data_IF_911415259649
#
_entry.id   IF_911415259649
#
_cell.length_a   1.000
_cell.length_b   1.000
_cell.length_c   1.000
_cell.angle_alpha   90.00
_cell.angle_beta   90.00
_cell.angle_gamma   90.00
#
_symmetry.space_group_name_H-M   'P 1'
#
loop_
_entity.id
_entity.type
_entity.pdbx_description
1 polymer ?
#
# COMPACT_ATOMS: atom_id res chain seq x y z
N UNK A 1 -13.61 14.99 11.28
CA UNK A 1 -13.91 15.53 10.57
C UNK A 1 -13.74 17.04 11.23
N UNK A 2 -12.88 17.91 10.37
CA UNK A 2 -12.38 18.98 11.01
C UNK A 2 -13.51 19.92 11.25
N UNK A 3 -14.95 19.57 10.88
CA UNK A 3 -16.25 20.62 11.11
C UNK A 3 -16.53 20.16 12.44
N UNK A 4 -16.31 19.15 13.39
CA UNK A 4 -16.78 18.95 14.79
C UNK A 4 -16.16 20.10 15.28
N UNK A 5 -17.21 20.34 16.35
CA UNK A 5 -16.64 21.07 17.23
C UNK A 5 -15.74 21.05 18.14
N UNK A 6 -15.13 19.88 18.27
CA UNK A 6 -14.19 19.08 19.40
C UNK A 6 -12.91 19.22 18.55
N UNK A 7 -13.09 19.31 17.15
CA UNK A 7 -11.42 19.42 16.64
C UNK A 7 -10.85 20.45 16.88
N UNK A 8 -9.61 19.68 16.84
CA UNK A 8 -7.95 20.52 17.90
C UNK A 8 -8.26 20.70 19.24
N UNK A 9 -9.00 19.78 19.81
CA UNK A 9 -8.78 19.50 21.27
C UNK A 9 -8.73 18.32 22.34
N UNK A 10 -8.00 17.66 22.89
CA UNK A 10 -8.30 16.30 23.46
C UNK A 10 -9.19 15.67 23.49
N UNK A 11 -10.62 16.40 23.77
CA UNK A 11 -11.99 15.87 23.80
C UNK A 11 -12.23 15.67 22.48
N UNK A 12 -11.62 16.01 20.99
CA UNK A 12 -11.99 15.13 19.95
C UNK A 12 -10.96 13.64 20.09
N UNK A 13 -9.85 13.50 20.39
CA UNK A 13 -9.44 11.72 21.08
C UNK A 13 -9.78 11.15 21.64
N UNK A 14 -10.78 11.55 22.43
CA UNK A 14 -11.57 10.95 23.38
C UNK A 14 -13.04 10.19 22.49
N UNK A 15 -13.68 11.46 22.11
CA UNK A 15 -14.59 10.78 20.67
C UNK A 15 -14.27 10.42 19.91
N UNK A 16 -13.13 10.00 18.80
CA UNK A 16 -12.78 9.11 18.09
C UNK A 16 -12.40 7.98 18.89
N UNK A 17 -11.95 7.63 20.19
CA UNK A 17 -11.69 6.52 20.34
C UNK A 17 -12.74 5.69 21.02
N UNK A 18 -14.13 6.65 21.38
CA UNK A 18 -15.48 6.22 21.33
C UNK A 18 -16.18 5.01 20.71
N UNK A 19 -16.14 6.20 19.36
CA UNK A 19 -16.37 5.67 18.13
C UNK A 19 -15.82 4.48 17.66
N UNK A 20 -14.45 4.71 17.75
CA UNK A 20 -13.43 3.61 17.21
C UNK A 20 -13.68 2.16 17.97
N UNK A 21 -13.85 2.12 19.63
CA UNK A 21 -14.23 1.13 19.95
C UNK A 21 -15.87 0.41 19.77
N UNK A 22 -16.41 1.38 19.55
CA UNK A 22 -17.69 0.69 19.16
C UNK A 22 -17.53 0.11 17.67
N UNK A 23 -17.26 0.37 16.78
CA UNK A 23 -16.66 -0.57 15.49
C UNK A 23 -15.75 -1.53 15.44
N UNK A 24 -14.87 -1.50 16.78
CA UNK A 24 -13.80 -3.09 16.53
C UNK A 24 -14.39 -3.84 17.51
N UNK A 25 -15.74 -3.21 18.18
CA UNK A 25 -16.57 -4.32 19.29
C UNK A 25 -18.10 -5.13 18.62
N UNK A 26 -18.36 -4.15 17.88
CA UNK A 26 -20.02 -4.38 17.73
C UNK A 26 -20.54 -5.34 15.97
N UNK A 27 -19.09 -5.12 15.25
CA UNK A 27 -19.71 -5.81 14.06
C UNK A 27 -18.65 -7.00 13.35
N UNK A 28 -18.08 -7.86 14.11
CA UNK A 28 -17.15 -9.28 14.00
C UNK A 28 -15.61 -8.89 13.90
N UNK A 29 -15.19 -9.45 13.08
CA UNK A 29 -13.75 -9.74 12.49
C UNK A 29 -13.53 -8.38 11.43
N UNK A 30 -12.68 -7.41 12.00
CA UNK A 30 -12.17 -6.17 11.22
C UNK A 30 -10.79 -6.65 10.49
N UNK A 31 -10.93 -6.89 8.87
CA UNK A 31 -9.57 -6.84 8.37
C UNK A 31 -8.99 -6.28 8.61
N UNK A 32 -9.02 -4.63 8.06
CA UNK A 32 -8.05 -3.35 8.07
C UNK A 32 -8.94 -2.27 9.03
N UNK A 33 -8.13 -1.53 10.00
CA UNK A 33 -8.27 -0.43 9.95
C UNK A 33 -7.72 0.87 9.39
N UNK A 34 -8.23 1.63 8.37
CA UNK A 34 -7.37 2.40 7.85
C UNK A 34 -7.58 4.02 8.04
N UNK A 35 -6.56 4.79 8.52
CA UNK A 35 -6.43 5.85 8.83
C UNK A 35 -5.91 7.17 7.81
N UNK A 36 -6.99 7.92 7.27
CA UNK A 36 -6.83 9.00 6.58
C UNK A 36 -5.96 9.99 7.84
N UNK A 37 -4.88 10.16 7.62
CA UNK A 37 -4.33 11.49 8.31
C UNK A 37 -4.26 12.93 7.83
N UNK A 38 -5.53 12.81 6.69
CA UNK A 38 -5.73 14.76 6.40
C UNK A 38 -6.07 15.42 8.22
N UNK A 39 -4.99 16.37 8.17
CA UNK A 39 -4.61 16.77 8.95
C UNK A 39 -4.56 18.62 8.72
N UNK A 40 -5.89 19.17 7.89
CA UNK A 40 -6.30 20.35 7.31
C UNK A 40 -6.55 21.27 8.97
N UNK A 41 -6.56 22.54 8.94
CA UNK A 41 -6.96 23.51 9.93
C UNK A 41 -8.63 23.75 9.90
N UNK A 42 -8.83 23.21 10.98
CA UNK A 42 -10.35 23.31 11.01
C UNK A 42 -11.23 24.47 10.41
N UNK A 43 -12.50 25.26 11.19
CA UNK A 43 -12.98 26.19 11.08
C UNK A 43 -13.06 27.29 12.22
N UNK A 44 -12.42 26.71 13.38
CA UNK A 44 -11.93 27.01 14.10
C UNK A 44 -10.68 27.50 14.33
N UNK A 45 -9.63 27.41 13.43
CA UNK A 45 -8.60 28.04 13.48
C UNK A 45 -7.41 26.81 13.57
N UNK A 46 -7.84 25.68 14.00
CA UNK A 46 -6.88 24.51 14.97
C UNK A 46 -6.70 23.80 14.06
N UNK A 47 -5.67 22.93 14.30
CA UNK A 47 -5.15 21.34 13.76
C UNK A 47 -5.74 20.45 14.99
N UNK A 48 -5.74 19.23 14.61
CA UNK A 48 -5.83 18.20 15.80
C UNK A 48 -4.39 17.54 15.59
N UNK A 49 -4.15 17.42 16.63
CA UNK A 49 -3.34 16.25 17.42
C UNK A 49 -3.75 15.62 17.39
N UNK A 50 -3.42 14.21 16.59
CA UNK A 50 -4.51 12.73 16.92
C UNK A 50 -3.26 12.01 17.91
N UNK A 51 -3.69 10.67 18.69
CA UNK A 51 -3.48 10.45 19.77
C UNK A 51 -3.64 8.88 18.86
N UNK A 52 -2.32 8.76 17.76
CA UNK A 52 -2.52 7.10 17.20
C UNK A 52 -1.55 6.40 18.22
N UNK A 53 -0.95 6.21 19.12
CA UNK A 53 -0.73 5.47 19.79
C UNK A 53 -2.02 4.69 21.04
N UNK A 54 -2.70 6.00 21.19
CA UNK A 54 -3.72 5.60 21.96
C UNK A 54 -4.94 4.91 20.69
N UNK A 55 -5.09 4.96 19.86
CA UNK A 55 -5.75 4.56 18.72
C UNK A 55 -5.27 3.18 18.42
N UNK A 56 -4.07 3.18 18.19
CA UNK A 56 -3.59 1.52 17.75
C UNK A 56 -3.23 0.55 19.11
N UNK A 57 -3.32 1.29 20.25
CA UNK A 57 -3.74 0.54 21.17
C UNK A 57 -5.25 -0.19 21.74
N UNK A 58 -5.88 0.62 20.96
CA UNK A 58 -7.59 0.12 20.95
C UNK A 58 -7.66 -0.93 20.19
N UNK A 59 -7.10 -1.18 18.85
CA UNK A 59 -6.92 -1.79 17.43
C UNK A 59 -6.51 -2.94 17.74
N UNK A 60 -5.06 -2.70 18.56
CA UNK A 60 -4.56 -4.24 19.02
C UNK A 60 -4.94 -4.95 20.24
N UNK A 61 -5.97 -4.55 21.18
CA UNK A 61 -6.86 -4.80 22.01
C UNK A 61 -8.03 -5.53 21.94
N UNK A 62 -8.45 -4.71 20.71
CA UNK A 62 -10.04 -5.56 20.40
C UNK A 62 -9.65 -6.26 19.17
N UNK A 63 -9.03 -5.80 18.31
CA UNK A 63 -8.71 -6.51 16.92
C UNK A 63 -6.98 -7.19 16.57
N UNK A 64 -6.83 -8.04 17.33
CA UNK A 64 -5.37 -8.34 17.69
C UNK A 64 -4.67 -8.35 15.75
N UNK A 65 -5.50 -8.89 15.07
CA UNK A 65 -4.88 -9.51 13.56
C UNK A 65 -5.17 -7.95 12.58
N UNK A 66 -6.52 -7.33 13.23
CA UNK A 66 -6.74 -6.63 11.81
C UNK A 66 -5.33 -5.44 11.73
N UNK A 67 -5.47 -5.44 10.00
CA UNK A 67 -4.48 -4.76 9.26
C UNK A 67 -4.41 -3.31 9.93
N UNK A 68 -3.34 -2.33 10.33
CA UNK A 68 -3.46 -1.34 10.47
C UNK A 68 -2.77 -0.42 9.20
N UNK A 69 -3.35 0.30 8.48
CA UNK A 69 -2.92 1.58 7.15
C UNK A 69 -2.65 3.01 8.12
N UNK A 70 -1.65 3.62 7.87
CA UNK A 70 -1.18 4.62 8.32
C UNK A 70 -0.25 5.18 7.12
N UNK A 71 -0.21 6.83 7.24
CA UNK A 71 0.87 7.46 6.14
C UNK A 71 2.85 6.32 6.35
N UNK A 72 2.26 6.58 7.32
CA UNK A 72 3.48 5.44 8.37
C UNK A 72 3.60 4.56 8.68
N UNK A 73 2.57 3.53 8.48
CA UNK A 73 2.66 2.41 9.29
C UNK A 73 1.37 2.56 10.61
N UNK A 74 1.68 0.96 11.39
CA UNK A 74 2.76 0.11 11.74
C UNK A 74 2.55 -1.04 10.76
N UNK A 75 1.68 -0.90 10.23
CA UNK A 75 1.51 -2.61 9.40
C UNK A 75 1.77 -2.62 7.61
N UNK A 76 1.31 -1.47 7.35
CA UNK A 76 0.92 -0.93 6.27
C UNK A 76 0.58 0.71 6.00
N UNK A 77 1.44 1.30 5.07
CA UNK A 77 2.08 2.26 4.77
C UNK A 77 1.52 3.25 3.26
N UNK A 78 1.05 4.43 3.57
CA UNK A 78 1.34 5.00 1.39
C UNK A 78 2.04 5.24 1.24
N UNK A 79 1.99 4.60 -0.42
CA UNK A 79 3.07 4.97 -1.26
C UNK A 79 3.35 6.54 -1.32
N UNK A 80 2.57 7.56 -1.01
CA UNK A 80 3.16 8.73 -1.12
C UNK A 80 2.35 9.31 -2.24
N UNK A 81 1.33 9.02 -3.29
CA UNK A 81 1.03 9.49 -4.40
C UNK A 81 -0.07 8.96 -4.54
N UNK A 82 -1.26 9.76 -4.84
CA UNK A 82 -2.43 9.62 -5.40
C UNK A 82 -1.96 8.63 -7.14
N UNK A 83 -1.55 8.71 -7.89
CA UNK A 83 -1.24 8.88 -9.12
C UNK A 83 -1.53 7.08 -9.75
N UNK A 84 -1.07 5.82 -8.71
CA UNK A 84 -2.03 5.04 -8.71
C UNK A 84 -0.17 4.04 -9.45
N UNK A 85 1.11 4.10 -8.83
CA UNK A 85 2.45 4.40 -9.06
C UNK A 85 3.31 4.17 -8.10
N UNK A 86 3.56 2.55 -7.93
CA UNK A 86 4.78 2.61 -7.22
C UNK A 86 6.07 2.99 -7.94
N UNK A 87 7.07 3.23 -6.22
CA UNK A 87 8.82 2.83 -7.32
C UNK A 87 9.11 1.61 -8.12
N UNK A 88 10.22 1.84 -9.16
CA UNK A 88 10.50 0.85 -9.49
C UNK A 88 11.44 -0.23 -8.82
N UNK A 89 12.04 0.34 -7.50
CA UNK A 89 12.31 0.03 -6.63
C UNK A 89 11.78 -0.03 -5.27
N UNK A 90 10.93 -0.35 -5.09
CA UNK A 90 9.72 -0.67 -4.11
C UNK A 90 10.03 -1.38 -2.98
N UNK A 91 10.75 -1.21 -1.73
CA UNK A 91 10.81 -2.45 -1.16
C UNK A 91 9.44 -2.30 0.19
N UNK A 92 9.19 -3.70 0.76
CA UNK A 92 7.98 -3.83 1.64
C UNK A 92 8.67 -3.48 3.18
N UNK A 93 10.30 -3.00 3.39
CA UNK A 93 10.64 -1.95 4.65
C UNK A 93 10.86 -0.97 4.79
N UNK A 94 10.77 -0.25 5.31
CA UNK A 94 11.38 1.22 6.02
C UNK A 94 12.42 0.89 7.12
N UNK A 95 12.74 2.08 7.00
CA UNK A 95 13.55 2.67 8.56
C UNK A 95 12.89 2.77 9.94
N UNK A 96 13.08 1.86 10.58
CA UNK A 96 12.51 1.21 11.44
C UNK A 96 12.38 2.90 12.53
N UNK A 97 13.17 3.90 12.54
CA UNK A 97 12.57 5.11 12.80
C UNK A 97 12.17 6.20 12.40
N UNK A 98 11.66 5.65 11.16
CA UNK A 98 10.73 6.49 10.46
C UNK A 98 9.15 5.71 10.70
N UNK A 99 9.04 4.22 10.68
CA UNK A 99 7.73 3.85 11.08
C UNK A 99 7.36 4.14 12.10
N UNK A 100 5.90 4.58 12.31
CA UNK A 100 4.69 5.08 13.20
C UNK A 100 5.26 7.01 13.39
N UNK A 101 5.72 7.57 12.60
CA UNK A 101 6.20 8.95 13.03
C UNK A 101 5.42 9.33 11.80
N UNK A 102 3.93 9.79 11.40
CA UNK A 102 3.35 10.29 10.99
C UNK A 102 2.67 11.59 11.83
N UNK A 103 2.53 11.86 13.55
CA UNK A 103 2.47 12.75 14.00
C UNK A 103 4.04 13.37 14.01
N UNK A 104 4.97 12.50 13.75
CA UNK A 104 6.51 13.40 14.18
C UNK A 104 6.93 14.13 12.89
N UNK A 105 6.23 14.23 11.88
CA UNK A 105 6.45 15.00 10.49
C UNK A 105 7.11 16.20 10.51
N UNK A 106 6.38 16.78 11.05
CA UNK A 106 5.50 18.05 11.36
C UNK A 106 7.24 19.03 11.87
N UNK A 107 7.95 18.45 12.92
CA UNK A 107 9.24 18.15 13.49
C UNK A 107 10.34 18.83 13.08
N UNK A 108 10.27 18.84 11.12
CA UNK A 108 11.25 18.85 10.45
C UNK A 108 12.25 17.74 10.19
N UNK A 109 12.96 17.87 9.40
CA UNK A 109 13.26 16.71 8.82
C UNK A 109 14.45 15.72 9.49
N UNK A 110 14.45 14.27 9.92
CA UNK A 110 15.25 13.54 10.95
C UNK A 110 16.73 14.00 11.07
N UNK A 111 16.73 14.94 12.09
CA UNK A 111 18.26 15.91 11.99
C UNK A 111 19.50 15.45 13.17
N UNK A 112 18.97 13.55 13.17
CA UNK A 112 20.09 12.60 13.23
C UNK A 112 20.40 11.65 12.68
N UNK A 113 21.62 11.28 12.36
CA UNK A 113 22.29 10.20 11.99
C UNK A 113 22.24 10.51 10.11
N UNK A 114 22.54 9.09 9.73
CA UNK A 114 22.68 8.91 8.19
C UNK A 114 21.54 9.46 7.70
N UNK A 115 19.85 9.62 8.04
CA UNK A 115 19.02 9.37 7.24
C UNK A 115 19.33 10.89 7.04
N UNK A 116 19.55 11.87 7.47
CA UNK A 116 19.33 13.46 7.29
C UNK A 116 19.54 13.89 5.99
N UNK A 117 19.13 14.45 5.07
CA UNK A 117 19.28 15.07 4.01
C UNK A 117 18.68 13.47 2.60
N UNK A 118 18.22 12.66 3.05
CA UNK A 118 17.98 12.00 2.31
C UNK A 118 15.97 11.96 2.37
N UNK A 119 15.93 11.91 3.50
CA UNK A 119 14.25 11.46 3.63
C UNK A 119 13.73 13.12 3.56
N UNK A 120 13.05 12.80 2.20
CA UNK A 120 12.01 14.29 2.13
C UNK A 120 10.82 13.90 1.87
N UNK A 121 10.04 12.77 1.58
CA UNK A 121 8.58 12.47 1.70
C UNK A 121 8.37 11.10 1.71
N UNK A 122 6.82 10.97 2.41
CA UNK A 122 6.55 9.65 2.25
C UNK A 122 6.54 8.68 1.05
N UNK A 123 7.08 9.24 -0.02
CA UNK A 123 7.43 8.19 -1.26
C UNK A 123 8.93 8.10 -1.35
N UNK A 124 9.75 7.91 -0.08
CA UNK A 124 10.77 7.99 -0.36
C UNK A 124 10.97 6.55 0.82
N UNK A 125 10.35 6.32 1.39
CA UNK A 125 10.54 5.66 2.28
C UNK A 125 10.48 3.80 2.30
N UNK A 126 10.24 3.46 1.20
CA UNK A 126 10.64 2.23 0.81
C UNK A 126 12.34 2.00 -0.43
N UNK A 127 12.29 3.40 -0.39
CA UNK A 127 13.75 3.09 -1.37
C UNK A 127 14.68 2.50 -0.68
N UNK A 128 15.52 2.20 -1.69
CA UNK A 128 16.65 1.65 -1.53
C UNK A 128 17.99 2.37 -1.27
N UNK A 129 17.59 3.51 -1.50
CA UNK A 129 18.96 4.50 -0.87
C UNK A 129 18.74 4.82 0.81
N UNK A 130 17.33 5.25 0.62
CA UNK A 130 17.19 5.39 2.34
C UNK A 130 17.23 4.35 3.65
N UNK A 131 16.87 3.23 3.29
CA UNK A 131 16.77 1.81 3.45
C UNK A 131 18.32 1.81 3.95
N UNK A 132 19.31 1.68 3.18
CA UNK A 132 20.74 1.08 2.97
C UNK A 132 21.55 2.38 4.50
N UNK A 133 20.97 3.18 5.12
CA UNK A 133 21.40 3.90 5.95
C UNK A 133 20.37 3.68 7.44
N UNK A 134 19.66 2.88 7.29
CA UNK A 134 18.68 2.60 8.39
C UNK A 134 19.68 2.20 9.35
N UNK A 135 19.56 2.14 10.90
CA UNK A 135 20.09 1.20 11.86
C UNK A 135 19.38 0.09 11.91
N UNK A 136 18.16 -0.10 11.61
CA UNK A 136 17.30 -1.21 12.03
C UNK A 136 15.68 -0.70 10.41
N UNK A 137 15.45 -2.25 10.34
CA UNK A 137 14.31 -2.03 9.60
C UNK A 137 12.73 -2.97 10.02
N UNK A 138 11.99 -2.17 9.66
CA UNK A 138 10.15 -2.99 9.59
C UNK A 138 9.70 -3.19 8.73
N UNK A 139 9.27 -4.02 8.53
CA UNK A 139 8.26 -4.49 7.66
C UNK A 139 7.12 -3.70 7.56
N UNK A 140 6.53 -2.97 6.63
CA UNK A 140 5.50 -2.15 6.12
C UNK A 140 5.65 -2.09 5.03
N UNK A 141 5.22 -2.75 4.11
CA UNK A 141 4.77 -2.89 2.69
C UNK A 141 3.78 -1.73 2.54
N UNK A 142 4.14 -0.84 1.54
CA UNK A 142 3.38 0.52 0.57
C UNK A 142 2.04 -0.08 0.43
N UNK A 143 1.33 0.73 0.24
CA UNK A 143 -0.11 0.61 -0.46
C UNK A 143 -0.16 1.64 -1.69
N UNK A 144 -0.55 1.05 -2.23
CA UNK A 144 -1.15 2.16 -3.65
C UNK A 144 -2.51 2.46 -4.03
N UNK A 145 -3.27 3.68 -3.67
CA UNK A 145 -4.46 4.58 -3.60
C UNK A 145 -4.69 5.24 -4.96
N UNK A 146 -6.04 4.14 -5.32
CA UNK A 146 -6.38 5.12 -6.63
C UNK A 146 -7.99 4.74 -6.85
N UNK A 147 -8.83 5.84 -7.33
CA UNK A 147 -9.62 5.80 -7.34
C UNK A 147 -10.71 5.14 -9.13
N UNK A 148 -11.40 4.34 -8.14
CA UNK A 148 -12.01 3.85 -10.33
C UNK A 148 -12.56 5.15 -11.35
N UNK A 149 -12.40 6.30 -10.85
CA UNK A 149 -13.26 7.28 -11.07
C UNK A 149 -11.91 8.20 -11.26
N UNK A 150 -12.11 9.69 -11.61
CA UNK A 150 -11.56 10.48 -12.06
C UNK A 150 -11.09 11.37 -10.11
N UNK A 151 -12.38 11.05 -9.17
CA UNK A 151 -12.35 11.72 -8.51
C UNK A 151 -12.59 10.56 -7.00
N UNK A 152 -12.46 11.10 -5.61
CA UNK A 152 -13.06 9.85 -5.05
C UNK A 152 -14.03 10.12 -4.26
N UNK A 153 -14.91 10.96 -4.68
CA UNK A 153 -16.28 10.54 -4.18
C UNK A 153 -17.11 10.80 -5.59
N UNK A 154 -18.34 10.04 -5.56
CA UNK A 154 -19.15 9.85 -6.50
C UNK A 154 -20.04 11.11 -7.54
N UNK A 155 -19.82 11.53 -8.86
CA UNK A 155 -20.07 12.13 -9.20
C UNK A 155 -20.75 11.58 -10.79
N UNK A 156 -22.51 11.66 -11.54
CA UNK A 156 -22.52 10.91 -12.26
C UNK A 156 -22.51 11.33 -13.79
N UNK A 157 -21.93 12.54 -13.58
CA UNK A 157 -21.04 12.66 -15.00
C UNK A 157 -20.40 12.47 -15.38
N UNK A 158 -19.29 11.41 -14.23
CA UNK A 158 -17.73 11.18 -14.68
C UNK A 158 -18.10 9.37 -14.84
N UNK A 159 -16.96 9.03 -15.59
CA UNK A 159 -16.78 7.79 -16.10
C UNK A 159 -16.06 6.73 -15.46
N UNK A 160 -15.46 5.74 -15.35
CA UNK A 160 -14.76 5.11 -14.89
C UNK A 160 -13.83 5.48 -15.44
N UNK A 161 -12.28 5.15 -15.05
CA UNK A 161 -11.13 4.49 -15.38
C UNK A 161 -11.08 3.26 -17.04
N UNK A 162 -10.24 3.61 -18.09
CA UNK A 162 -10.26 2.50 -18.44
C UNK A 162 -9.49 1.25 -18.06
N UNK A 163 -10.15 -0.17 -18.62
CA UNK A 163 -9.61 -1.23 -18.14
C UNK A 163 -7.92 -1.23 -18.67
N UNK A 164 -7.75 -0.69 -19.65
CA UNK A 164 -6.31 -0.70 -19.85
C UNK A 164 -5.38 0.27 -18.75
N UNK A 165 -5.65 1.22 -18.03
CA UNK A 165 -5.20 2.07 -16.69
C UNK A 165 -5.51 1.41 -15.69
N UNK A 166 -6.41 0.77 -15.34
CA UNK A 166 -6.68 -0.57 -14.08
C UNK A 166 -5.43 -1.66 -14.72
N UNK A 167 -5.54 -1.89 -15.40
CA UNK A 167 -4.19 -3.09 -15.62
C UNK A 167 -2.85 -2.63 -15.48
N UNK A 168 -2.71 -1.63 -16.22
CA UNK A 168 -1.57 -0.87 -16.01
C UNK A 168 -0.97 -0.20 -14.31
N UNK A 169 -1.70 0.41 -13.45
CA UNK A 169 -2.13 0.26 -12.16
C UNK A 169 -1.64 -1.00 -11.14
N UNK A 170 -2.50 -2.26 -11.63
CA UNK A 170 -2.30 -2.96 -10.93
C UNK A 170 -0.46 -4.03 -11.17
N UNK A 171 -0.07 -3.89 -12.50
CA UNK A 171 0.88 -4.08 -12.96
C UNK A 171 2.19 -3.49 -12.17
N UNK A 172 1.64 -2.17 -12.11
CA UNK A 172 2.68 -1.19 -11.32
C UNK A 172 2.52 -1.35 -10.10
N UNK A 173 1.84 -1.38 -9.50
CA UNK A 173 1.46 -1.43 -7.89
C UNK A 173 1.25 -3.03 -7.21
N UNK A 174 0.40 -4.01 -7.79
CA UNK A 174 1.15 -5.41 -7.35
C UNK A 174 2.12 -6.13 -7.77
N UNK A 175 2.76 -5.85 -8.80
CA UNK A 175 3.53 -6.90 -9.76
C UNK A 175 4.71 -5.49 -9.27
N UNK A 176 4.42 -4.35 -8.55
CA UNK A 176 5.74 -3.91 -8.27
C UNK A 176 5.88 -4.32 -6.16
N UNK A 177 5.45 -5.26 -6.21
CA UNK A 177 5.11 -5.44 -4.53
C UNK A 177 4.85 -4.03 -3.74
N UNK A 178 3.73 -3.61 -4.39
CA UNK A 178 3.02 -2.80 -3.11
C UNK A 178 1.48 -3.15 -3.11
N UNK A 179 0.62 -3.04 -2.11
CA UNK A 179 -0.57 -3.26 -2.13
C UNK A 179 -1.68 -2.24 -3.47
N UNK A 180 -2.70 -2.68 -3.47
CA UNK A 180 -3.80 -2.11 -4.42
C UNK A 180 -5.19 -1.76 -3.94
N UNK A 181 -4.99 -0.68 -3.40
CA UNK A 181 -6.48 -0.53 -2.74
C UNK A 181 -7.23 0.78 -4.06
N UNK A 182 -7.79 -0.15 -4.42
CA UNK A 182 -9.39 0.69 -5.68
C UNK A 182 -10.34 0.99 -4.22
N UNK A 183 -10.54 2.36 -4.70
CA UNK A 183 -11.66 3.03 -4.45
C UNK A 183 -13.04 3.64 -5.37
N UNK A 184 -13.77 2.73 -4.87
CA UNK A 184 -15.38 2.79 -5.99
C UNK A 184 -16.46 3.65 -5.32
N UNK A 185 -16.25 4.75 -5.48
CA UNK A 185 -17.39 5.46 -4.59
C UNK A 185 -18.57 5.45 -5.12
N UNK A 186 -19.49 5.32 -3.95
CA UNK A 186 -21.13 5.14 -3.86
C UNK A 186 -22.08 5.78 -4.11
N UNK A 187 -22.44 5.91 -5.34
CA UNK A 187 -24.22 6.45 -5.66
C UNK A 187 -24.38 7.07 -3.90
N UNK A 188 -25.76 8.23 -3.85
CA UNK A 188 -26.38 8.83 -3.03
C UNK A 188 -27.13 7.55 -2.26
N UNK A 189 -27.54 5.95 -3.23
CA UNK A 189 -28.09 5.53 -2.65
C UNK A 189 -27.93 4.13 -1.90
N UNK A 190 -26.63 4.41 -1.99
CA UNK A 190 -25.66 3.31 -1.17
C UNK A 190 -24.91 2.36 -1.94
N UNK A 191 -25.39 1.72 -2.89
CA UNK A 191 -25.08 0.89 -4.20
C UNK A 191 -23.82 1.67 -5.05
N UNK A 192 -23.10 0.66 -5.76
CA UNK A 192 -22.28 1.31 -6.61
C UNK A 192 -23.12 1.38 -8.03
N UNK A 193 -22.24 2.65 -9.05
CA UNK A 193 -23.24 2.60 -10.17
C UNK A 193 -22.59 1.35 -11.27
N UNK A 194 -23.81 0.86 -12.05
CA UNK A 194 -23.47 0.32 -12.46
C UNK A 194 -22.61 0.08 -13.93
N UNK A 195 -22.06 1.13 -13.94
CA UNK A 195 -21.12 1.68 -15.21
C UNK A 195 -19.61 0.73 -14.27
N UNK A 196 -19.73 1.01 -13.30
CA UNK A 196 -18.43 1.07 -12.27
C UNK A 196 -18.09 -0.56 -11.74
N UNK A 197 -19.69 -1.05 -11.72
CA UNK A 197 -19.83 -2.85 -11.40
C UNK A 197 -19.04 -3.43 -12.76
N UNK A 198 -19.53 -3.08 -13.80
CA UNK A 198 -19.04 -3.43 -15.18
C UNK A 198 -17.67 -3.30 -15.64
N UNK A 199 -17.19 -2.32 -15.08
CA UNK A 199 -15.49 -2.04 -15.29
C UNK A 199 -15.00 -2.82 -14.48
N UNK A 200 -15.25 -2.50 -13.24
CA UNK A 200 -14.83 -4.08 -12.20
C UNK A 200 -14.74 -5.71 -12.65
N UNK A 201 -15.82 -5.61 -12.92
CA UNK A 201 -16.09 -7.03 -13.40
C UNK A 201 -15.25 -6.89 -14.93
N UNK A 202 -14.79 -6.32 -15.41
CA UNK A 202 -13.75 -5.99 -16.95
C UNK A 202 -12.58 -6.46 -16.34
N UNK A 203 -12.23 -6.02 -15.47
CA UNK A 203 -10.80 -5.83 -14.61
C UNK A 203 -10.97 -7.08 -13.90
N UNK A 204 -11.41 -7.98 -13.26
CA UNK A 204 -11.34 -8.92 -12.68
C UNK A 204 -11.17 -10.07 -13.82
N UNK A 205 -12.02 -10.37 -15.02
CA UNK A 205 -11.67 -11.29 -16.02
C UNK A 205 -10.40 -11.08 -16.63
N UNK A 206 -10.32 -9.96 -16.51
CA UNK A 206 -8.84 -9.34 -17.26
C UNK A 206 -7.60 -10.03 -16.53
N UNK A 207 -7.64 -10.00 -15.52
CA UNK A 207 -6.87 -10.36 -14.38
C UNK A 207 -7.20 -11.72 -14.13
N UNK A 208 -8.02 -12.40 -14.27
CA UNK A 208 -8.13 -13.57 -14.17
C UNK A 208 -7.26 -14.60 -15.29
N UNK A 209 -7.70 -13.60 -17.08
CA UNK A 209 -7.43 -14.49 -17.69
C UNK A 209 -5.52 -14.38 -17.86
N UNK A 210 -4.96 -12.86 -17.19
CA UNK A 210 -3.80 -13.13 -17.49
C UNK A 210 -2.36 -13.81 -16.51
N UNK A 211 -3.10 -13.90 -15.07
CA UNK A 211 -2.83 -14.37 -13.95
C UNK A 211 -3.46 -15.49 -13.53
N UNK A 212 -4.74 -16.14 -13.86
CA UNK A 212 -5.36 -17.35 -13.14
C UNK A 212 -5.08 -18.43 -13.72
N UNK A 213 -3.95 -18.36 -14.30
CA UNK A 213 -3.37 -19.90 -14.77
C UNK A 213 -2.42 -19.85 -15.04
N UNK A 214 -1.27 -20.73 -14.63
CA UNK A 214 -0.11 -20.89 -14.97
C UNK A 214 0.14 -21.43 -16.17
N UNK A 215 1.68 -21.09 -16.58
CA UNK A 215 1.31 -22.10 -17.95
C UNK A 215 1.70 -23.79 -18.09
N UNK A 216 0.58 -24.72 -19.00
CA UNK A 216 0.86 -26.22 -18.06
C UNK A 216 1.73 -26.76 -19.04
N UNK A 217 2.88 -25.96 -19.47
CA UNK A 217 3.62 -26.91 -20.55
C UNK A 217 4.91 -27.15 -19.83
N UNK A 218 5.07 -28.76 -20.42
CA UNK A 218 6.50 -29.50 -18.87
C UNK A 218 7.29 -28.46 -19.27
N UNK A 219 8.19 -27.85 -18.33
CA UNK A 219 9.45 -27.67 -18.10
C UNK A 219 10.25 -28.15 -16.63
N UNK A 220 11.16 -27.84 -16.85
CA UNK A 220 12.62 -27.64 -16.09
C UNK A 220 13.04 -26.30 -15.34
N UNK A 221 13.50 -26.47 -14.28
CA UNK A 221 14.07 -25.43 -13.97
C UNK A 221 15.19 -26.00 -12.97
N UNK A 222 16.09 -25.61 -13.32
CA UNK A 222 17.40 -25.19 -12.93
C UNK A 222 18.11 -24.34 -12.41
N UNK A 223 18.47 -24.15 -11.14
CA UNK A 223 18.98 -22.91 -9.98
C UNK A 223 20.78 -23.17 -10.65
N UNK A 224 21.56 -22.19 -10.89
CA UNK A 224 23.01 -22.11 -10.72
C UNK A 224 23.02 -20.62 -10.16
N UNK A 225 24.19 -21.06 -9.19
CA UNK A 225 25.00 -20.31 -8.30
C UNK A 225 26.18 -19.69 -8.59
N UNK A 226 26.21 -18.40 -9.33
CA UNK A 226 27.42 -17.94 -9.75
C UNK A 226 28.40 -17.28 -8.80
N UNK A 227 28.33 -16.54 -7.81
CA UNK A 227 28.99 -16.43 -6.52
C UNK A 227 27.79 -16.05 -5.52
N UNK A 228 28.17 -15.70 -4.36
CA UNK A 228 27.59 -15.57 -2.99
C UNK A 228 25.96 -14.39 -2.89
N UNK A 229 26.28 -13.57 -4.27
CA UNK A 229 25.26 -12.81 -4.03
C UNK A 229 24.47 -12.61 -5.50
N UNK A 230 24.80 -13.64 -6.18
CA UNK A 230 24.58 -14.12 -7.57
C UNK A 230 23.63 -15.29 -7.82
N UNK A 231 22.60 -15.64 -8.38
CA UNK A 231 22.08 -17.10 -9.50
C UNK A 231 21.41 -16.41 -10.16
N UNK A 232 21.62 -17.79 -10.94
CA UNK A 232 20.61 -17.39 -12.46
C UNK A 232 19.92 -18.97 -12.29
N UNK A 233 18.51 -18.76 -12.15
CA UNK A 233 17.37 -19.34 -12.66
C UNK A 233 17.15 -19.66 -14.09
N UNK A 234 17.60 -21.15 -14.51
CA UNK A 234 17.04 -21.53 -16.27
C UNK A 234 15.83 -22.22 -15.75
N UNK A 235 15.06 -21.90 -17.24
CA UNK A 235 13.43 -22.14 -17.32
C UNK A 235 13.78 -22.83 -18.87
N UNK A 236 14.07 -24.20 -18.62
CA UNK A 236 13.79 -24.86 -20.33
C UNK A 236 11.90 -25.49 -20.33
N UNK A 237 11.20 -24.75 -21.74
CA UNK A 237 10.31 -25.47 -21.54
C UNK A 237 10.27 -26.86 -22.91
N UNK A 238 9.70 -27.39 -22.71
CA UNK A 238 9.68 -28.98 -23.57
C UNK A 238 9.43 -28.59 -24.70
N UNK A 239 8.81 -27.63 -25.05
CA UNK A 239 8.77 -26.96 -26.77
C UNK A 239 8.76 -25.43 -26.78
N UNK A 240 8.74 -24.95 -28.04
CA UNK A 240 8.56 -23.33 -28.08
C UNK A 240 7.38 -22.71 -27.52
N UNK A 241 7.07 -21.87 -26.15
CA UNK A 241 6.19 -21.48 -25.65
C UNK A 241 6.08 -20.06 -25.01
N UNK A 242 4.94 -19.58 -26.24
CA UNK A 242 4.84 -17.81 -25.61
C UNK A 242 4.35 -17.74 -24.71
N UNK A 243 5.26 -16.73 -23.75
CA UNK A 243 5.04 -16.42 -22.35
C UNK A 243 4.99 -14.54 -22.17
N UNK A 244 3.55 -14.96 -21.80
CA UNK A 244 3.32 -13.05 -21.87
C UNK A 244 3.54 -12.58 -20.32
N UNK A 245 3.65 -13.26 -19.11
CA UNK A 245 3.87 -12.60 -18.20
C UNK A 245 4.62 -12.94 -17.08
N UNK A 246 5.64 -12.98 -16.20
CA UNK A 246 6.78 -13.61 -15.51
C UNK A 246 6.21 -12.97 -13.59
N UNK A 247 5.88 -14.25 -13.15
CA UNK A 247 5.48 -13.77 -11.66
C UNK A 247 6.69 -14.02 -10.86
N UNK A 248 7.73 -13.21 -10.48
CA UNK A 248 8.48 -13.79 -9.25
C UNK A 248 8.00 -13.67 -7.77
N UNK A 249 8.45 -14.67 -6.96
CA UNK A 249 7.99 -14.39 -5.54
C UNK A 249 9.17 -15.18 -4.48
N UNK A 250 9.60 -13.37 -3.92
CA UNK A 250 10.90 -14.05 -3.21
C UNK A 250 10.27 -14.41 -2.19
N UNK A 251 10.66 -15.50 -1.47
CA UNK A 251 10.38 -16.00 0.01
C UNK A 251 11.24 -14.63 1.05
N UNK A 252 10.22 -13.82 1.57
CA UNK A 252 10.57 -12.51 2.68
C UNK A 252 10.65 -13.12 3.89
N UNK A 253 10.57 -14.11 4.35
CA UNK A 253 10.42 -14.88 5.26
C UNK A 253 11.59 -14.57 6.33
N UNK A 254 12.21 -14.71 5.55
CA UNK A 254 14.02 -14.20 6.60
C UNK A 254 14.20 -13.25 5.64
N UNK A 255 13.51 -11.92 5.71
CA UNK A 255 13.67 -10.45 5.12
C UNK A 255 14.11 -10.27 3.41
N UNK A 256 13.56 -9.10 2.49
CA UNK A 256 13.52 -9.26 1.31
C UNK A 256 15.70 -9.21 1.20
N UNK A 257 15.78 -9.76 -0.01
CA UNK A 257 16.94 -9.90 -0.42
C UNK A 257 17.40 -9.85 -1.99
N UNK A 258 16.25 -9.89 -3.06
CA UNK A 258 16.50 -9.93 -3.98
C UNK A 258 16.77 -8.34 -4.31
N UNK A 259 17.35 -7.49 -4.49
CA UNK A 259 17.79 -6.44 -4.88
C UNK A 259 17.33 -5.83 -6.50
N UNK A 260 18.31 -6.60 -7.51
CA UNK A 260 18.06 -6.49 -8.95
C UNK A 260 17.24 -8.06 -9.24
N UNK A 261 17.15 -8.21 -10.72
CA UNK A 261 16.52 -9.35 -11.44
C UNK A 261 16.85 -8.57 -12.94
N UNK A 262 17.30 -9.73 -13.85
CA UNK A 262 17.18 -9.69 -15.29
C UNK A 262 16.56 -10.76 -16.02
N UNK A 263 15.42 -10.56 -16.77
CA UNK A 263 14.96 -11.54 -17.87
C UNK A 263 15.41 -11.76 -18.84
N UNK A 264 15.74 -12.79 -19.42
CA UNK A 264 16.50 -12.83 -20.66
C UNK A 264 15.77 -14.07 -21.70
N UNK A 265 15.52 -14.09 -22.52
CA UNK A 265 14.99 -14.97 -23.35
C UNK A 265 15.91 -15.35 -24.38
N UNK A 266 16.18 -16.72 -24.75
CA UNK A 266 16.96 -17.47 -26.01
C UNK A 266 16.39 -16.87 -27.26
#
# INVERSE_FOLDING_TARGET
DRNSRYYGTDAYNDYYKNQLTELLTGYGDIFCVWFDNACGEGPNGKKQVYDFDGYIELIRKYQPNACIFNDYGPDTRWIGNESGTARYEEWMVVPHELCFRAEKQTDGPLTEGSLNGIYNTWGDLGSQELIRYSRGLAFCPSEVDMSIRPGWFYHPEEEPHSLERLMRTYMTSVGGSALFNLNIPPMPSGRFDPRDVQRLKEFGDALKEAFGQELSVPHTVAREDVSETQCVFRIDFAEETAVNYIALREDISQGQRVERFVIESD
#
